data_IF_136643022980
#
_entry.id   IF_136643022980
#
_cell.length_a   1.000
_cell.length_b   1.000
_cell.length_c   1.000
_cell.angle_alpha   90.00
_cell.angle_beta   90.00
_cell.angle_gamma   90.00
#
_symmetry.space_group_name_H-M   'P 1'
#
loop_
_entity.id
_entity.type
_entity.pdbx_description
1 polymer ?
#
# COMPACT_ATOMS: atom_id res chain seq x y z
N UNK A 1 0.83 64.30 55.96
CA UNK A 1 1.89 63.46 55.96
C UNK A 1 2.22 62.75 55.09
N UNK A 2 3.44 62.21 54.52
CA UNK A 2 3.67 61.70 52.85
C UNK A 2 3.81 60.45 53.01
N UNK A 3 3.58 59.47 51.86
CA UNK A 3 4.82 58.47 51.90
C UNK A 3 4.85 58.44 50.41
N UNK A 4 6.08 59.11 50.77
CA UNK A 4 7.50 58.33 49.15
C UNK A 4 7.38 57.03 48.97
N UNK A 5 7.34 56.58 47.98
CA UNK A 5 7.72 55.15 47.31
C UNK A 5 8.51 55.65 45.97
N UNK A 6 9.75 55.39 46.21
CA UNK A 6 11.29 56.01 44.95
C UNK A 6 11.01 54.94 43.61
N UNK A 7 10.97 55.48 42.28
CA UNK A 7 11.07 54.98 41.42
C UNK A 7 12.34 53.92 41.29
N UNK A 8 11.45 53.19 40.36
CA UNK A 8 12.67 52.16 39.43
C UNK A 8 12.37 51.87 37.85
N UNK A 9 12.92 52.49 37.30
CA UNK A 9 12.68 52.88 36.10
C UNK A 9 12.21 51.53 35.07
N UNK A 10 11.07 51.36 34.24
CA UNK A 10 11.04 50.61 33.31
C UNK A 10 10.57 51.56 31.96
N UNK A 11 11.67 52.01 31.14
CA UNK A 11 11.06 52.92 30.03
C UNK A 11 9.98 52.22 29.40
N UNK A 12 9.17 52.61 28.68
CA UNK A 12 8.36 52.79 27.59
C UNK A 12 9.04 52.34 26.01
N UNK A 13 8.87 51.38 25.16
CA UNK A 13 7.96 52.13 23.95
C UNK A 13 8.32 51.33 23.02
N UNK A 14 7.31 50.81 22.10
CA UNK A 14 7.25 51.00 20.62
C UNK A 14 7.21 50.31 19.84
N UNK A 15 6.04 48.86 19.53
CA UNK A 15 5.62 48.59 18.54
C UNK A 15 6.17 49.06 17.05
N UNK A 16 6.69 48.12 16.08
CA UNK A 16 6.28 48.37 14.50
C UNK A 16 7.33 47.16 14.02
N UNK A 17 6.71 46.03 13.31
CA UNK A 17 5.83 46.10 11.99
C UNK A 17 6.08 44.98 11.43
N UNK A 18 5.35 44.50 10.75
CA UNK A 18 5.54 42.89 9.26
C UNK A 18 4.46 42.00 9.75
N UNK A 19 3.19 41.49 8.84
CA UNK A 19 2.63 40.36 8.54
C UNK A 19 3.87 39.66 8.11
N UNK A 20 3.81 38.11 8.17
CA UNK A 20 3.97 36.99 7.65
C UNK A 20 3.91 35.81 8.31
N UNK A 21 2.56 34.95 8.12
CA UNK A 21 3.07 33.64 7.98
C UNK A 21 3.49 32.51 9.16
N UNK A 22 2.25 31.80 9.58
CA UNK A 22 2.39 30.56 9.58
C UNK A 22 3.47 29.47 10.33
N UNK A 23 3.02 29.11 11.24
CA UNK A 23 3.67 27.94 12.11
C UNK A 23 3.86 26.97 11.34
N UNK A 24 4.71 26.61 10.75
CA UNK A 24 5.29 25.31 10.07
C UNK A 24 5.51 24.28 11.28
N UNK A 25 4.62 23.56 11.94
CA UNK A 25 5.07 22.37 12.63
C UNK A 25 6.32 21.47 11.81
N UNK A 26 7.38 21.62 12.55
CA UNK A 26 8.03 20.75 12.02
C UNK A 26 8.47 19.36 12.72
N UNK A 27 7.54 18.42 11.66
CA UNK A 27 7.22 17.52 11.53
C UNK A 27 8.74 16.56 10.89
N UNK A 28 9.58 16.49 12.42
CA UNK A 28 10.71 15.34 11.71
C UNK A 28 10.23 14.79 10.93
N UNK A 29 11.43 14.62 9.75
CA UNK A 29 11.63 13.79 8.97
C UNK A 29 11.56 12.64 8.74
N UNK A 30 10.40 11.70 8.83
CA UNK A 30 9.77 10.14 8.75
C UNK A 30 10.80 9.49 8.02
N UNK A 31 12.07 8.84 8.33
CA UNK A 31 12.94 8.04 7.67
C UNK A 31 12.42 7.23 7.09
N UNK A 32 12.91 7.37 5.87
CA UNK A 32 12.70 6.88 4.19
C UNK A 32 13.38 5.78 4.45
N UNK A 33 13.45 4.85 5.68
CA UNK A 33 13.59 3.15 5.38
C UNK A 33 12.24 2.18 4.57
N UNK A 34 12.28 2.10 3.47
CA UNK A 34 11.61 1.46 2.94
C UNK A 34 10.55 1.02 3.54
N UNK A 35 9.43 1.58 3.56
CA UNK A 35 8.36 0.96 3.86
C UNK A 35 7.48 0.55 1.93
N UNK A 36 7.18 -0.77 2.00
CA UNK A 36 7.39 -1.29 1.10
C UNK A 36 5.46 -0.58 1.10
N UNK A 37 5.11 -0.14 -0.22
CA UNK A 37 3.66 0.17 -0.22
C UNK A 37 3.05 -0.77 -0.54
N UNK A 38 2.18 -1.76 0.36
CA UNK A 38 1.54 -2.46 0.14
C UNK A 38 0.98 -2.80 -0.81
N UNK A 39 0.41 -1.63 -1.43
CA UNK A 39 -0.03 -1.44 -2.91
C UNK A 39 0.58 -1.98 -4.06
N UNK A 40 1.60 -1.52 -4.12
CA UNK A 40 3.09 -1.97 -5.26
C UNK A 40 2.89 -3.55 -5.02
N UNK A 41 3.25 -4.11 -3.52
CA UNK A 41 3.29 -5.48 -3.43
C UNK A 41 2.10 -6.17 -3.63
N UNK A 42 0.96 -5.88 -3.61
CA UNK A 42 -0.48 -6.31 -4.31
C UNK A 42 -0.64 -6.68 -5.74
N UNK A 43 0.18 -5.51 -6.38
CA UNK A 43 -0.51 -5.08 -7.82
C UNK A 43 0.57 -6.52 -8.34
N UNK A 44 1.84 -6.38 -7.95
CA UNK A 44 2.77 -7.27 -8.16
C UNK A 44 2.60 -8.63 -8.72
N UNK A 45 1.99 -9.39 -6.80
CA UNK A 45 1.17 -10.38 -6.90
C UNK A 45 0.25 -10.93 -7.48
N UNK A 46 -0.85 -9.90 -8.01
CA UNK A 46 -2.11 -10.08 -8.46
C UNK A 46 -1.45 -10.47 -9.93
N UNK A 47 -0.46 -9.71 -10.68
CA UNK A 47 0.51 -9.84 -12.03
C UNK A 47 0.87 -11.31 -11.75
N UNK A 48 1.75 -11.83 -10.89
CA UNK A 48 2.12 -13.21 -10.66
C UNK A 48 1.00 -14.14 -10.74
N UNK A 49 -0.12 -14.01 -10.74
CA UNK A 49 -1.44 -14.73 -10.20
C UNK A 49 -1.82 -14.85 -11.76
N UNK A 50 -2.32 -13.75 -12.74
CA UNK A 50 -2.82 -13.22 -14.04
C UNK A 50 -2.30 -14.48 -14.95
N UNK A 51 -0.36 -14.61 -14.73
CA UNK A 51 0.46 -15.62 -15.35
C UNK A 51 0.92 -16.54 -14.97
N UNK A 52 0.84 -17.03 -13.87
CA UNK A 52 0.83 -18.82 -13.40
C UNK A 52 0.46 -19.72 -14.66
N UNK A 53 -0.72 -19.73 -14.92
CA UNK A 53 -1.47 -20.72 -15.97
C UNK A 53 -0.79 -20.25 -17.57
N UNK A 54 0.06 -19.65 -17.62
CA UNK A 54 0.37 -18.86 -19.14
C UNK A 54 -1.07 -18.68 -19.94
N UNK A 55 -2.00 -18.44 -20.04
CA UNK A 55 -3.47 -17.97 -20.68
C UNK A 55 -3.76 -16.49 -19.76
N UNK A 56 -3.08 -15.53 -20.73
CA UNK A 56 -3.53 -14.56 -20.31
C UNK A 56 -5.13 -14.10 -21.08
N UNK A 57 -5.44 -13.96 -19.82
CA UNK A 57 -6.85 -13.30 -19.72
C UNK A 57 -7.35 -11.59 -20.05
N UNK A 58 -8.00 -10.89 -20.57
CA UNK A 58 -7.96 -9.43 -20.94
C UNK A 58 -8.61 -8.88 -19.75
N UNK A 59 -9.56 -9.82 -19.34
CA UNK A 59 -10.63 -9.23 -18.05
C UNK A 59 -9.93 -9.09 -16.89
N UNK A 60 -8.62 -9.89 -16.17
CA UNK A 60 -7.76 -9.84 -15.12
C UNK A 60 -7.19 -8.62 -15.92
N UNK A 61 -6.12 -8.67 -16.98
CA UNK A 61 -5.48 -7.77 -17.17
C UNK A 61 -6.20 -6.14 -17.02
N UNK A 62 -6.97 -6.44 -17.57
CA UNK A 62 -7.53 -4.85 -17.62
C UNK A 62 -8.22 -4.12 -15.86
N UNK A 63 -8.54 -5.35 -15.16
CA UNK A 63 -8.70 -5.08 -13.97
C UNK A 63 -7.45 -4.76 -12.98
N UNK A 64 -6.22 -5.22 -13.67
CA UNK A 64 -5.02 -4.77 -12.84
C UNK A 64 -4.56 -3.66 -13.25
N UNK A 65 -4.51 -3.51 -14.78
CA UNK A 65 -4.74 -1.92 -15.68
C UNK A 65 -5.22 -0.67 -14.62
N UNK A 66 -6.55 -0.75 -14.30
CA UNK A 66 -7.68 -0.06 -13.55
C UNK A 66 -6.94 0.01 -12.15
N UNK A 67 -6.63 -1.01 -11.47
CA UNK A 67 -6.00 -0.82 -10.22
C UNK A 67 -4.69 0.17 -10.18
N UNK A 68 -3.72 -0.35 -11.25
CA UNK A 68 -2.26 0.29 -11.55
C UNK A 68 -2.54 2.07 -11.49
N UNK A 69 -3.56 1.88 -12.64
CA UNK A 69 -4.22 3.97 -12.65
C UNK A 69 -4.98 4.48 -11.68
N UNK A 70 -5.85 3.98 -11.17
CA UNK A 70 -6.36 4.87 -9.66
C UNK A 70 -5.57 4.26 -8.72
N UNK A 71 -4.67 3.70 -8.54
CA UNK A 71 -3.66 3.68 -7.40
C UNK A 71 -2.95 5.05 -6.75
N UNK A 72 -2.64 5.74 -5.87
CA UNK A 72 -1.94 6.71 -5.47
C UNK A 72 -0.42 6.41 -5.61
N UNK A 73 0.40 5.27 -6.44
CA UNK A 73 1.49 5.24 -6.91
C UNK A 73 2.15 6.14 -7.69
N UNK A 74 3.33 6.74 -7.79
CA UNK A 74 4.22 7.55 -8.22
C UNK A 74 4.07 7.38 -10.09
N UNK A 75 3.86 7.72 -10.90
CA UNK A 75 3.80 7.68 -12.31
C UNK A 75 4.71 6.53 -12.71
N UNK A 76 6.30 6.33 -12.21
CA UNK A 76 7.31 5.83 -13.01
C UNK A 76 7.13 4.73 -12.67
N UNK A 77 6.66 4.53 -11.20
CA UNK A 77 5.94 3.02 -10.41
C UNK A 77 4.65 2.46 -11.03
N UNK A 78 3.98 3.01 -11.62
CA UNK A 78 2.79 2.61 -12.70
C UNK A 78 3.43 2.24 -13.95
N UNK A 79 4.57 3.07 -14.26
CA UNK A 79 5.20 2.34 -15.82
C UNK A 79 5.87 1.11 -16.07
N UNK A 80 6.31 1.17 -14.56
CA UNK A 80 7.36 -0.12 -14.24
C UNK A 80 6.05 -1.09 -13.98
N UNK A 81 5.30 -1.19 -13.23
CA UNK A 81 3.83 -2.47 -12.94
C UNK A 81 3.17 -2.77 -14.42
N UNK A 82 2.82 -1.72 -15.36
CA UNK A 82 2.20 -2.14 -16.73
C UNK A 82 3.18 -2.78 -17.26
N UNK A 83 4.28 -2.50 -17.49
CA UNK A 83 5.55 -3.16 -18.75
C UNK A 83 5.87 -4.66 -17.36
N UNK A 84 5.59 -4.78 -16.32
CA UNK A 84 6.01 -6.05 -15.99
C UNK A 84 4.65 -7.19 -16.23
N UNK A 85 3.40 -6.53 -16.15
CA UNK A 85 2.42 -7.09 -17.01
C UNK A 85 2.78 -7.78 -18.25
N UNK A 86 3.31 -7.56 -19.49
CA UNK A 86 3.78 -7.81 -20.67
C UNK A 86 4.94 -8.70 -20.59
N UNK A 87 5.58 -8.36 -19.72
CA UNK A 87 6.66 -9.34 -19.53
C UNK A 87 7.17 -10.47 -19.24
N UNK A 88 7.69 -11.72 -19.83
CA UNK A 88 7.31 -13.38 -19.36
C UNK A 88 8.22 -13.58 -18.05
N UNK A 89 8.87 -12.72 -17.38
CA UNK A 89 9.73 -12.96 -16.24
C UNK A 89 8.64 -13.21 -14.66
N UNK A 90 9.32 -13.68 -14.40
CA UNK A 90 8.58 -14.19 -12.69
C UNK A 90 8.97 -12.87 -11.88
N UNK A 91 7.81 -12.18 -11.31
CA UNK A 91 8.09 -11.07 -9.91
C UNK A 91 8.30 -12.05 -8.56
N UNK A 92 9.23 -11.49 -8.02
CA UNK A 92 9.67 -11.76 -6.46
C UNK A 92 8.53 -11.15 -5.46
N UNK A 93 8.07 -11.51 -5.04
CA UNK A 93 6.99 -10.66 -3.82
C UNK A 93 7.39 -11.75 -2.57
N UNK A 94 7.84 -10.79 -1.45
CA UNK A 94 7.95 -11.29 0.08
C UNK A 94 6.28 -11.00 0.19
N UNK A 95 5.97 -12.07 0.81
CA UNK A 95 4.48 -12.20 1.32
C UNK A 95 4.69 -12.45 2.66
N UNK A 96 5.51 -12.27 3.31
CA UNK A 96 6.23 -12.26 4.86
C UNK A 96 5.90 -11.09 5.38
N UNK A 97 5.89 -10.15 4.48
CA UNK A 97 6.12 -8.99 4.78
C UNK A 97 4.45 -8.46 5.74
N UNK A 98 3.16 -9.36 4.76
CA UNK A 98 1.51 -9.05 5.42
C UNK A 98 1.66 -10.01 6.33
N UNK A 99 2.34 -11.02 6.79
CA UNK A 99 2.36 -11.87 8.57
C UNK A 99 2.19 -10.63 9.44
N UNK A 100 2.33 -9.67 9.56
CA UNK A 100 2.53 -8.64 10.66
C UNK A 100 1.55 -7.82 10.69
N UNK A 101 0.44 -7.86 9.57
CA UNK A 101 -0.74 -7.38 9.07
C UNK A 101 -1.67 -8.00 8.91
N UNK A 102 -2.46 -8.83 9.91
CA UNK A 102 -3.27 -9.27 9.28
C UNK A 102 -4.69 -9.09 8.66
N UNK A 103 -4.73 -7.44 8.57
CA UNK A 103 -5.74 -7.31 7.65
C UNK A 103 -5.61 -7.06 6.54
N UNK A 104 -3.74 -6.87 6.50
CA UNK A 104 -3.69 -6.36 5.06
C UNK A 104 -3.06 -8.12 4.79
N UNK A 105 -2.84 -8.94 5.52
CA UNK A 105 -2.99 -10.46 4.68
C UNK A 105 -4.28 -10.95 4.31
N UNK A 106 -5.53 -10.30 5.14
CA UNK A 106 -6.69 -10.84 4.50
C UNK A 106 -7.13 -10.33 3.16
N UNK A 107 -7.36 -9.08 3.35
CA UNK A 107 -7.40 -8.33 1.95
C UNK A 107 -6.67 -8.55 0.71
N UNK A 108 -5.21 -9.23 0.96
CA UNK A 108 -4.23 -9.78 0.07
C UNK A 108 -5.44 -10.82 -0.38
N UNK A 109 -5.58 -11.60 0.25
CA UNK A 109 -6.11 -13.34 0.00
C UNK A 109 -7.35 -12.97 -0.98
N UNK A 110 -8.06 -11.80 -0.30
CA UNK A 110 -9.14 -11.81 -0.74
C UNK A 110 -8.93 -10.91 -2.26
N UNK A 111 -8.33 -10.26 -2.30
CA UNK A 111 -8.19 -9.91 -3.80
C UNK A 111 -7.64 -10.71 -4.81
N UNK A 112 -6.92 -11.83 -4.61
CA UNK A 112 -6.13 -12.77 -4.89
C UNK A 112 -7.43 -13.46 -5.73
N UNK A 113 -7.92 -14.05 -5.08
CA UNK A 113 -9.42 -15.00 -5.02
C UNK A 113 -10.26 -14.19 -5.91
N UNK A 114 -10.60 -13.03 -5.48
CA UNK A 114 -11.55 -12.49 -6.80
C UNK A 114 -10.86 -12.02 -8.11
N UNK A 115 -9.35 -12.09 -7.95
CA UNK A 115 -9.22 -11.98 -9.71
C UNK A 115 -8.75 -13.43 -10.24
N UNK A 116 -8.62 -14.51 -9.72
CA UNK A 116 -8.90 -15.84 -10.18
C UNK A 116 -9.99 -16.40 -10.38
N UNK A 117 -11.01 -15.49 -9.88
CA UNK A 117 -12.57 -16.03 -10.06
C UNK A 117 -13.31 -15.17 -11.30
N UNK A 118 -12.02 -14.18 -11.43
CA UNK A 118 -13.05 -12.94 -12.72
C UNK A 118 -13.30 -13.38 -13.63
N UNK A 119 -12.73 -14.26 -14.74
CA UNK A 119 -13.18 -14.87 -15.74
C UNK A 119 -14.36 -16.26 -15.67
N UNK A 120 -14.65 -16.91 -14.66
CA UNK A 120 -15.39 -17.40 -14.02
C UNK A 120 -14.59 -18.85 -14.32
N UNK A 121 -13.54 -18.82 -14.56
CA UNK A 121 -12.93 -20.26 -13.80
C UNK A 121 -11.65 -20.26 -12.84
N UNK A 122 -11.97 -20.63 -11.94
CA UNK A 122 -11.00 -21.16 -10.90
C UNK A 122 -9.98 -22.52 -11.41
N UNK A 123 -8.59 -22.22 -11.68
CA UNK A 123 -7.80 -22.73 -12.34
C UNK A 123 -6.83 -23.62 -11.11
N UNK A 124 -6.33 -24.96 -11.79
CA UNK A 124 -5.70 -25.66 -10.61
C UNK A 124 -4.33 -24.59 -10.31
N UNK A 125 -4.05 -24.13 -10.84
CA UNK A 125 -2.35 -23.28 -10.86
C UNK A 125 -2.78 -22.01 -10.22
N UNK A 126 -3.81 -21.38 -10.51
CA UNK A 126 -4.13 -20.22 -9.43
C UNK A 126 -4.43 -21.03 -8.28
N UNK A 127 -5.27 -21.58 -7.68
CA UNK A 127 -5.13 -22.78 -6.57
C UNK A 127 -4.39 -22.37 -5.63
N UNK A 128 -3.29 -23.36 -6.20
CA UNK A 128 -1.90 -23.67 -5.90
C UNK A 128 -1.14 -22.41 -5.06
N UNK A 129 -0.96 -21.14 -6.10
CA UNK A 129 -0.58 -19.57 -5.98
C UNK A 129 -1.26 -19.24 -4.72
N UNK A 130 -2.46 -19.35 -4.77
CA UNK A 130 -3.09 -18.64 -3.87
C UNK A 130 -2.92 -19.01 -2.15
N UNK A 131 -3.06 -20.53 -2.44
CA UNK A 131 -2.44 -21.51 -1.30
C UNK A 131 -1.06 -21.31 -0.77
N UNK A 132 -0.13 -21.01 -1.68
CA UNK A 132 1.14 -20.71 -1.08
C UNK A 132 1.20 -19.30 -0.79
N UNK A 133 0.55 -18.11 -0.86
CA UNK A 133 0.79 -17.36 -0.92
C UNK A 133 0.25 -16.89 0.52
N UNK A 134 -1.31 -17.19 0.63
CA UNK A 134 -1.66 -17.70 1.71
C UNK A 134 -0.72 -18.39 3.25
N UNK A 135 0.00 -19.09 3.18
CA UNK A 135 0.92 -19.73 4.23
C UNK A 135 1.58 -18.54 4.28
N UNK A 136 2.38 -18.20 3.35
CA UNK A 136 3.33 -17.40 3.53
C UNK A 136 3.27 -16.20 4.01
N UNK A 137 1.95 -15.33 4.11
CA UNK A 137 1.13 -14.16 4.84
C UNK A 137 0.66 -15.32 6.23
N UNK A 138 0.77 -16.20 6.67
CA UNK A 138 0.43 -16.85 7.92
C UNK A 138 -0.97 -17.12 8.33
N UNK A 139 -1.74 -17.26 7.10
CA UNK A 139 -3.61 -17.94 6.85
C UNK A 139 -3.16 -18.47 7.33
N UNK A 140 -4.18 -19.77 7.81
CA UNK A 140 -4.36 -20.88 7.74
C UNK A 140 -4.83 -22.07 6.66
N UNK A 141 -4.22 -22.91 6.68
CA UNK A 141 -4.45 -23.94 5.70
C UNK A 141 -6.30 -23.76 5.33
N UNK A 142 -7.18 -24.08 6.37
CA UNK A 142 -8.24 -23.86 6.57
C UNK A 142 -9.28 -22.93 6.66
N UNK A 143 -8.54 -21.48 7.02
CA UNK A 143 -9.34 -20.16 6.63
C UNK A 143 -8.72 -19.88 4.95
N UNK A 144 -7.70 -20.59 4.68
CA UNK A 144 -7.51 -20.14 2.46
C UNK A 144 -8.75 -21.02 1.92
N UNK A 145 -8.49 -22.49 2.55
CA UNK A 145 -9.63 -23.14 1.85
C UNK A 145 -11.03 -22.53 2.48
N UNK A 146 -11.45 -22.25 2.88
CA UNK A 146 -12.64 -21.34 3.52
C UNK A 146 -13.15 -20.31 2.62
N UNK A 147 -12.21 -19.99 2.80
CA UNK A 147 -12.44 -18.17 1.65
C UNK A 147 -12.48 -18.48 0.06
N UNK A 148 -11.02 -19.96 -0.24
CA UNK A 148 -11.84 -20.09 -1.65
C UNK A 148 -13.07 -20.80 -2.05
N UNK A 149 -13.82 -21.57 -0.97
CA UNK A 149 -15.14 -21.92 -1.61
C UNK A 149 -16.14 -21.25 -1.31
N UNK A 150 -15.74 -19.57 -0.48
CA UNK A 150 -16.97 -18.48 -0.72
C UNK A 150 -17.11 -17.64 -1.80
N UNK A 151 -17.72 -17.91 -2.47
CA UNK A 151 -17.34 -17.01 -4.27
C UNK A 151 -18.05 -17.91 -5.00
#
# INVERSE_FOLDING_TARGET
MPIEIEADEIEDENIVEGVAETRISKSEPISTENIYDYTVLKIKALINLMKVDKKLKLEEQGYIQTLIENSEIGDETKIELANLMDSQGKISVDFTIFAKEPDEATGMLFDLIALAKRDGEFHLAEKIYIKQAGKLMGISENDIEGTMAIG
#
